data_IF_565887248169
#
_entry.id   IF_565887248169
#
_cell.length_a   1.000
_cell.length_b   1.000
_cell.length_c   1.000
_cell.angle_alpha   90.00
_cell.angle_beta   90.00
_cell.angle_gamma   90.00
#
_symmetry.space_group_name_H-M   'P 1'
#
loop_
_entity.id
_entity.type
_entity.pdbx_description
1 polymer ?
#
# COMPACT_ATOMS: atom_id res chain seq x y z
N UNK A 1 9.55 -15.34 -24.96
CA UNK A 1 9.68 -14.48 -26.01
C UNK A 1 11.13 -14.19 -24.75
N UNK A 2 12.20 -13.37 -25.16
CA UNK A 2 13.04 -11.73 -24.65
C UNK A 2 12.37 -10.77 -23.69
N UNK A 3 12.95 -10.03 -22.78
CA UNK A 3 12.56 -9.26 -21.77
C UNK A 3 12.02 -8.35 -22.82
N UNK A 4 12.76 -7.57 -23.99
CA UNK A 4 11.87 -6.62 -24.69
C UNK A 4 10.95 -7.37 -25.47
N UNK A 5 11.01 -8.20 -26.02
CA UNK A 5 9.80 -8.64 -27.05
C UNK A 5 8.63 -8.40 -25.94
N UNK A 6 8.76 -8.51 -24.60
CA UNK A 6 7.39 -9.08 -23.65
C UNK A 6 7.17 -6.97 -23.69
N UNK A 7 8.10 -6.59 -23.62
CA UNK A 7 7.90 -5.06 -23.32
C UNK A 7 7.03 -3.92 -24.24
N UNK A 8 7.27 -4.62 -25.72
CA UNK A 8 7.72 -4.43 -26.77
C UNK A 8 5.74 -4.27 -26.85
N UNK A 9 5.53 -6.05 -26.67
CA UNK A 9 4.26 -6.23 -26.90
C UNK A 9 3.55 -5.57 -26.01
N UNK A 10 3.30 -5.22 -24.54
CA UNK A 10 2.55 -4.46 -23.57
C UNK A 10 2.20 -3.42 -24.21
N UNK A 11 3.30 -2.57 -24.56
CA UNK A 11 3.50 -1.32 -25.45
C UNK A 11 2.17 -1.08 -26.35
N UNK A 12 2.48 -2.04 -27.26
CA UNK A 12 1.10 -2.05 -28.28
C UNK A 12 -0.31 -2.39 -27.64
N UNK A 13 -0.25 -3.38 -27.02
CA UNK A 13 -1.27 -3.75 -26.36
C UNK A 13 -2.33 -2.45 -25.67
N UNK A 14 -1.33 -1.61 -24.71
CA UNK A 14 -1.77 -0.79 -24.02
C UNK A 14 -2.20 0.25 -25.00
N UNK A 15 -1.84 0.51 -26.11
CA UNK A 15 -2.48 1.52 -27.23
C UNK A 15 -3.78 0.87 -27.78
N UNK A 16 -4.02 -0.09 -28.10
CA UNK A 16 -4.82 -0.98 -28.16
C UNK A 16 -5.75 -1.11 -27.50
N UNK A 17 -5.72 -1.11 -26.12
CA UNK A 17 -6.65 -1.33 -25.44
C UNK A 17 -7.19 0.33 -24.57
N UNK A 18 -6.49 1.19 -24.65
CA UNK A 18 -6.95 2.06 -24.09
C UNK A 18 -6.48 2.12 -22.66
N UNK A 19 -5.32 1.80 -22.82
CA UNK A 19 -5.56 1.11 -20.87
C UNK A 19 -3.70 1.74 -20.00
N UNK A 20 -3.80 1.74 -18.73
CA UNK A 20 -3.10 2.08 -18.35
C UNK A 20 -2.37 1.33 -17.37
N UNK A 21 -1.10 1.23 -17.44
CA UNK A 21 -0.69 0.10 -16.30
C UNK A 21 -0.08 1.00 -14.50
N UNK A 22 -0.99 0.94 -13.30
CA UNK A 22 -0.67 1.52 -12.52
C UNK A 22 0.32 0.34 -11.61
N UNK A 23 1.31 0.77 -10.73
CA UNK A 23 2.22 -0.25 -10.01
C UNK A 23 2.24 0.14 -8.84
N UNK A 24 2.20 -1.00 -7.79
CA UNK A 24 2.94 -0.48 -6.41
C UNK A 24 4.37 -0.15 -6.33
N UNK A 25 4.91 1.00 -5.30
CA UNK A 25 6.64 0.67 -5.24
C UNK A 25 7.12 -1.05 -5.03
N UNK A 26 6.52 -2.14 -4.30
CA UNK A 26 6.56 -3.24 -4.04
C UNK A 26 6.95 -4.27 -5.64
N UNK A 27 6.48 -3.67 -6.48
CA UNK A 27 6.16 -4.09 -7.77
C UNK A 27 7.64 -4.51 -7.88
N UNK A 28 7.94 -5.59 -8.96
CA UNK A 28 9.31 -6.06 -9.52
C UNK A 28 9.84 -4.85 -10.06
N UNK A 29 11.25 -4.28 -9.89
CA UNK A 29 11.71 -3.43 -11.42
C UNK A 29 11.55 -3.48 -12.34
N UNK A 30 11.21 -4.64 -12.97
CA UNK A 30 11.02 -4.29 -14.42
C UNK A 30 9.14 -4.15 -14.76
N UNK A 31 8.66 -4.37 -13.88
CA UNK A 31 6.81 -4.31 -13.75
C UNK A 31 7.07 -2.47 -13.54
N UNK A 32 7.45 -1.80 -12.71
CA UNK A 32 7.73 -0.35 -12.25
C UNK A 32 7.75 0.16 -13.66
N UNK A 33 8.67 -0.53 -14.41
CA UNK A 33 9.74 0.58 -15.21
C UNK A 33 8.68 0.51 -16.28
N UNK A 34 7.77 -0.64 -16.62
CA UNK A 34 6.33 -0.25 -17.70
C UNK A 34 5.70 0.09 -17.06
N UNK A 35 5.13 0.85 -16.03
CA UNK A 35 4.35 1.77 -15.23
C UNK A 35 3.48 2.95 -15.81
N UNK A 36 2.41 3.34 -16.16
CA UNK A 36 2.53 4.66 -16.56
C UNK A 36 2.22 5.50 -15.32
N UNK A 37 2.21 4.94 -13.61
CA UNK A 37 2.15 5.74 -12.43
C UNK A 37 2.90 4.84 -11.74
N UNK A 38 4.29 4.74 -10.86
CA UNK A 38 4.05 3.90 -9.70
C UNK A 38 4.02 4.51 -8.52
N UNK A 39 3.37 4.57 -7.64
CA UNK A 39 3.14 5.21 -6.12
C UNK A 39 2.69 3.91 -5.31
N UNK A 40 2.57 4.75 -3.79
CA UNK A 40 2.07 3.90 -2.61
C UNK A 40 0.23 3.67 -2.74
N UNK A 41 -0.21 3.33 -2.07
CA UNK A 41 -1.54 3.11 -1.87
C UNK A 41 -2.23 4.30 -2.00
N UNK A 42 -1.75 5.17 -1.73
CA UNK A 42 -2.86 7.00 -1.69
C UNK A 42 -2.52 7.41 -3.18
N UNK A 43 -1.22 7.08 -3.46
CA UNK A 43 -1.02 7.69 -4.18
C UNK A 43 -1.75 6.83 -6.08
N UNK A 44 -1.87 5.33 -5.80
CA UNK A 44 -2.10 4.66 -6.61
C UNK A 44 -3.68 5.25 -6.44
N UNK A 45 -4.52 5.25 -5.17
CA UNK A 45 -6.39 5.52 -5.42
C UNK A 45 -6.48 6.74 -6.07
N UNK A 46 -5.48 8.09 -5.83
CA UNK A 46 -5.75 8.98 -6.47
C UNK A 46 -5.68 9.33 -8.00
N UNK A 47 -4.54 8.34 -8.59
CA UNK A 47 -4.20 8.03 -9.82
C UNK A 47 -5.04 7.77 -10.76
N UNK A 48 -5.95 6.08 -10.03
CA UNK A 48 -6.49 5.99 -10.72
C UNK A 48 -8.22 6.27 -10.92
N UNK A 49 -8.05 7.44 -10.01
CA UNK A 49 -9.80 8.46 -10.56
C UNK A 49 -9.11 9.23 -11.27
N UNK A 50 -8.05 9.91 -11.45
CA UNK A 50 -7.28 10.56 -12.64
C UNK A 50 -7.21 10.29 -14.06
N UNK A 51 -7.38 8.85 -13.88
CA UNK A 51 -6.88 8.63 -15.23
C UNK A 51 -8.30 8.88 -16.28
N UNK A 52 -8.13 8.57 -17.38
CA UNK A 52 -9.47 9.13 -18.30
C UNK A 52 -9.41 7.64 -19.57
N UNK A 53 -7.82 6.56 -19.06
CA UNK A 53 -8.11 5.52 -19.83
C UNK A 53 -9.48 4.64 -19.17
N UNK A 54 -9.87 3.59 -20.23
CA UNK A 54 -10.73 2.59 -20.16
C UNK A 54 -10.75 1.41 -19.41
N UNK A 55 -8.89 1.10 -19.14
CA UNK A 55 -8.62 -0.08 -18.80
C UNK A 55 -7.61 0.38 -17.83
N UNK A 56 -7.53 -0.19 -16.52
CA UNK A 56 -6.34 -0.07 -15.77
C UNK A 56 -6.20 -1.53 -15.78
N UNK A 57 -5.10 -1.58 -15.82
CA UNK A 57 -4.19 -2.69 -15.68
C UNK A 57 -3.22 -2.49 -14.03
N UNK A 58 -3.36 -3.13 -13.18
CA UNK A 58 -3.34 -2.83 -11.72
C UNK A 58 -2.21 -3.61 -11.31
N UNK A 59 -0.85 -3.58 -11.10
CA UNK A 59 0.05 -3.98 -10.70
C UNK A 59 0.06 -3.74 -9.75
N UNK A 60 -0.30 -4.68 -8.30
CA UNK A 60 -0.21 -4.90 -6.90
C UNK A 60 -1.36 -6.04 -6.55
N UNK A 61 -1.95 -6.09 -5.07
CA UNK A 61 -2.58 -7.19 -4.32
C UNK A 61 -4.00 -6.72 -4.34
N UNK A 62 -4.74 -7.99 -4.48
CA UNK A 62 -5.69 -8.20 -4.79
C UNK A 62 -7.17 -6.30 -3.97
N UNK A 63 -7.00 -6.25 -3.12
CA UNK A 63 -7.65 -5.23 -2.30
C UNK A 63 -7.44 -3.83 -2.66
N UNK A 64 -6.12 -3.83 -3.67
CA UNK A 64 -5.42 -2.82 -4.12
C UNK A 64 -6.20 -2.78 -5.64
N UNK A 65 -6.40 -3.57 -6.41
CA UNK A 65 -7.44 -3.73 -7.66
C UNK A 65 -9.12 -3.40 -7.33
N UNK A 66 -9.30 -4.20 -5.93
CA UNK A 66 -11.10 -3.79 -5.39
C UNK A 66 -11.16 -2.03 -5.67
N UNK A 67 -9.87 -1.48 -4.47
CA UNK A 67 -10.17 -0.02 -4.57
C UNK A 67 -10.36 0.55 -5.59
N UNK A 68 -9.34 0.36 -6.61
CA UNK A 68 -9.54 0.60 -8.02
C UNK A 68 -11.42 0.48 -8.44
N UNK A 69 -11.38 -0.36 -8.75
CA UNK A 69 -12.92 -1.15 -9.37
C UNK A 69 -13.95 -0.03 -8.09
N UNK A 70 -13.47 0.34 -7.38
CA UNK A 70 -14.78 1.01 -6.07
C UNK A 70 -14.82 2.23 -6.43
N UNK A 71 -13.66 2.86 -7.12
CA UNK A 71 -13.37 4.46 -7.25
C UNK A 71 -13.70 4.64 -8.77
N UNK A 72 -13.68 3.47 -9.35
CA UNK A 72 -13.89 3.75 -10.95
C UNK A 72 -14.36 2.90 -11.47
N UNK A 73 -15.81 2.32 -11.32
CA UNK A 73 -16.99 1.89 -11.92
C UNK A 73 -17.42 1.15 -13.50
N UNK A 74 -17.16 2.63 -13.85
CA UNK A 74 -17.19 2.77 -15.56
C UNK A 74 -15.42 2.04 -16.47
N UNK A 75 -14.94 1.84 -15.38
CA UNK A 75 -13.68 1.52 -16.16
C UNK A 75 -13.19 -0.58 -16.20
N UNK A 76 -12.55 -0.96 -16.72
CA UNK A 76 -11.95 -2.16 -16.87
C UNK A 76 -10.78 -2.42 -15.92
N UNK A 77 -11.16 -2.59 -14.86
CA UNK A 77 -9.90 -2.71 -13.83
C UNK A 77 -9.59 -4.38 -13.94
N UNK A 78 -8.02 -4.69 -14.48
CA UNK A 78 -7.38 -5.92 -14.56
C UNK A 78 -6.70 -5.94 -13.10
N UNK A 79 -6.99 -7.33 -12.84
CA UNK A 79 -5.26 -7.69 -11.97
C UNK A 79 -4.55 -9.07 -12.29
N UNK A 80 -3.37 -8.41 -12.86
CA UNK A 80 -2.59 -9.46 -13.34
C UNK A 80 -2.42 -10.75 -13.00
N UNK A 81 -2.24 -11.18 -11.54
CA UNK A 81 -2.20 -12.21 -10.84
C UNK A 81 -3.54 -12.15 -9.54
N UNK A 82 -4.47 -13.34 -10.05
CA UNK A 82 -5.74 -13.14 -8.85
C UNK A 82 -5.45 -13.81 -7.85
N UNK A 83 -4.25 -14.40 -7.40
CA UNK A 83 -3.69 -15.04 -6.38
C UNK A 83 -2.97 -13.73 -5.69
N UNK A 84 -2.99 -12.97 -5.97
CA UNK A 84 -1.67 -12.03 -5.32
C UNK A 84 -2.33 -11.20 -4.10
N UNK A 85 -2.54 -11.51 -3.08
CA UNK A 85 -3.69 -11.52 -1.91
C UNK A 85 -2.81 -10.86 -0.62
N UNK A 86 -2.97 -10.08 0.08
CA UNK A 86 -2.42 -9.47 1.30
C UNK A 86 -2.99 -10.24 2.42
N UNK A 87 -1.74 -11.10 3.26
CA UNK A 87 -2.54 -11.86 4.13
C UNK A 87 -3.41 -10.96 5.19
N UNK A 88 -2.42 -9.89 6.20
CA UNK A 88 -3.17 -8.67 6.45
C UNK A 88 -4.42 -8.32 6.79
N UNK A 89 -4.77 -8.18 5.30
CA UNK A 89 -6.19 -7.97 5.07
C UNK A 89 -6.94 -8.50 4.97
N UNK A 90 -6.64 -9.91 5.52
CA UNK A 90 -7.89 -11.40 5.93
C UNK A 90 -7.53 -11.56 6.68
N UNK A 91 -6.57 -10.50 7.73
CA UNK A 91 -6.63 -10.89 9.13
C UNK A 91 -7.91 -10.38 9.87
N UNK A 92 -8.81 -9.75 9.09
CA UNK A 92 -10.17 -9.08 9.77
C UNK A 92 -11.28 -9.47 9.05
N UNK A 93 -12.32 -10.07 9.71
CA UNK A 93 -13.84 -10.78 9.07
C UNK A 93 -15.05 -9.47 9.75
N UNK A 94 -15.89 -10.05 8.96
CA UNK A 94 -16.84 -8.83 8.64
C UNK A 94 -17.31 -9.37 10.16
N UNK A 95 -17.45 -10.72 10.67
CA UNK A 95 -18.66 -10.82 12.23
C UNK A 95 -17.52 -10.25 12.99
N UNK A 96 -16.75 -10.54 13.03
CA UNK A 96 -15.06 -10.27 14.29
C UNK A 96 -15.33 -8.53 13.98
N UNK A 97 -15.39 -8.12 13.04
CA UNK A 97 -15.66 -6.20 12.84
C UNK A 97 -16.92 -5.91 13.28
N UNK A 98 -17.60 -6.56 13.32
CA UNK A 98 -19.47 -6.58 13.80
C UNK A 98 -19.64 -6.16 15.16
N UNK A 99 -19.24 -7.72 15.74
CA UNK A 99 -18.89 -7.45 17.42
C UNK A 99 -17.84 -6.94 17.60
N UNK A 100 -16.89 -6.09 17.46
CA UNK A 100 -16.26 -5.06 17.92
C UNK A 100 -16.97 -3.44 18.14
N UNK A 101 -17.73 -2.97 17.05
CA UNK A 101 -18.73 -1.92 16.66
C UNK A 101 -20.08 -2.31 17.86
N UNK A 102 -19.78 -3.81 18.17
CA UNK A 102 -21.21 -4.10 19.53
C UNK A 102 -20.71 -3.28 20.53
N UNK A 103 -20.01 -3.85 20.66
CA UNK A 103 -18.94 -3.59 22.30
C UNK A 103 -18.52 -1.76 22.47
N UNK A 104 -18.39 -1.55 20.76
CA UNK A 104 -17.89 0.09 21.31
C UNK A 104 -18.64 1.10 20.52
N UNK A 105 -19.75 1.28 20.75
CA UNK A 105 -21.06 1.53 20.20
C UNK A 105 -20.93 3.23 19.41
N UNK A 106 -20.14 3.77 20.12
CA UNK A 106 -19.27 4.96 20.02
C UNK A 106 -18.52 5.19 18.99
N UNK A 107 -17.91 4.56 18.43
CA UNK A 107 -16.52 4.25 18.14
C UNK A 107 -16.58 4.44 15.92
N UNK A 108 -16.23 5.39 15.90
CA UNK A 108 -15.67 5.30 14.16
C UNK A 108 -14.97 4.53 13.99
N UNK A 109 -15.31 3.34 12.74
CA UNK A 109 -13.76 2.45 12.57
C UNK A 109 -13.31 3.03 11.52
N UNK A 110 -12.00 3.25 11.25
CA UNK A 110 -11.19 3.76 10.22
C UNK A 110 -10.11 2.33 9.98
N UNK A 111 -10.51 2.17 8.67
CA UNK A 111 -10.34 1.03 8.17
C UNK A 111 -8.98 1.28 7.20
N UNK A 112 -7.73 1.10 7.38
CA UNK A 112 -6.40 0.97 6.63
C UNK A 112 -6.67 0.13 4.83
N UNK A 113 -6.64 0.63 3.84
CA UNK A 113 -6.75 0.64 2.40
C UNK A 113 -6.38 -1.34 2.04
N UNK A 114 -5.58 -1.54 2.94
CA UNK A 114 -5.06 -3.09 3.26
C UNK A 114 -6.10 -4.16 3.97
N UNK A 115 -7.65 -3.99 3.49
CA UNK A 115 -8.37 -4.83 3.62
C UNK A 115 -9.48 -4.91 2.95
N UNK A 116 -10.21 -6.14 2.72
CA UNK A 116 -11.34 -6.27 1.52
C UNK A 116 -12.29 -5.04 1.46
N UNK A 117 -12.73 -5.48 0.11
CA UNK A 117 -14.17 -4.69 -0.28
C UNK A 117 -15.14 -4.55 1.02
N UNK A 118 -15.40 -5.43 1.40
CA UNK A 118 -16.73 -5.96 2.54
C UNK A 118 -16.31 -4.83 3.88
N UNK A 119 -14.68 -5.11 4.72
CA UNK A 119 -14.75 -4.38 5.56
C UNK A 119 -14.43 -2.84 5.21
N UNK A 120 -13.82 -2.47 4.02
CA UNK A 120 -14.10 -0.97 4.06
C UNK A 120 -16.02 -0.94 3.80
N UNK A 121 -16.85 -1.19 3.18
CA UNK A 121 -18.16 -1.26 3.46
C UNK A 121 -19.03 -1.16 4.93
N UNK A 122 -18.52 -1.99 6.06
CA UNK A 122 -18.86 -1.47 6.75
C UNK A 122 -17.78 -0.55 7.46
N UNK A 123 -17.15 -0.26 7.41
CA UNK A 123 -16.26 1.09 7.64
C UNK A 123 -16.57 2.66 7.90
N UNK A 124 -16.07 3.51 8.36
CA UNK A 124 -16.55 5.53 8.31
C UNK A 124 -16.10 6.02 7.29
N UNK A 125 -14.52 5.67 7.58
CA UNK A 125 -13.68 5.65 6.37
C UNK A 125 -12.34 5.15 6.48
N UNK A 126 -11.67 5.52 4.81
CA UNK A 126 -10.31 4.34 4.97
C UNK A 126 -8.69 5.70 5.23
N UNK A 127 -8.15 4.55 5.00
CA UNK A 127 -6.54 5.51 5.59
C UNK A 127 -5.99 4.42 4.73
N UNK A 128 -4.43 5.42 4.84
CA UNK A 128 -3.40 4.93 4.21
C UNK A 128 -2.27 4.86 5.02
N UNK A 129 -1.06 4.28 5.36
CA UNK A 129 0.34 4.40 5.89
C UNK A 129 0.68 6.22 6.00
N UNK A 130 -0.06 6.81 4.44
CA UNK A 130 0.56 7.93 4.23
C UNK A 130 -0.08 9.42 5.12
N UNK A 131 -1.75 8.94 5.44
CA UNK A 131 -2.31 10.22 5.46
C UNK A 131 -3.30 8.96 7.36
N UNK A 132 -2.93 8.17 7.40
CA UNK A 132 -3.88 7.76 8.58
C UNK A 132 -3.63 8.40 9.97
N UNK A 133 -2.75 9.33 10.57
CA UNK A 133 -2.66 10.68 11.53
C UNK A 133 -3.81 11.56 11.35
N UNK A 134 -3.54 11.86 9.66
CA UNK A 134 -4.54 13.11 9.53
C UNK A 134 -6.35 12.77 9.64
N UNK A 135 -6.16 11.19 8.88
CA UNK A 135 -7.69 10.73 8.75
C UNK A 135 -8.13 10.65 10.54
N UNK A 136 -7.29 10.16 11.34
CA UNK A 136 -7.99 9.76 12.45
C UNK A 136 -7.95 11.05 13.37
N UNK A 137 -6.93 12.23 12.68
CA UNK A 137 -7.54 13.68 13.79
C UNK A 137 -8.61 14.58 12.93
N UNK A 138 -8.90 14.05 12.12
CA UNK A 138 -10.54 15.03 11.37
C UNK A 138 -11.27 14.35 11.67
N UNK A 139 -11.70 13.00 12.08
CA UNK A 139 -12.73 12.60 13.17
C UNK A 139 -13.07 13.23 14.42
N UNK A 140 -14.54 13.71 14.36
CA UNK A 140 -15.19 14.05 15.16
C UNK A 140 -15.44 13.29 16.68
N UNK A 141 -15.37 12.26 16.29
CA UNK A 141 -15.24 11.05 17.74
C UNK A 141 -14.41 10.46 18.44
N UNK A 142 -14.11 10.60 19.56
CA UNK A 142 -13.49 10.58 20.55
C UNK A 142 -12.55 9.10 20.40
N UNK A 143 -13.40 7.89 20.16
CA UNK A 143 -13.00 6.78 19.95
C UNK A 143 -12.71 6.26 18.54
N UNK A 144 -12.22 5.71 18.14
CA UNK A 144 -11.67 4.75 16.96
C UNK A 144 -11.12 3.47 17.13
N UNK A 145 -12.05 2.47 16.19
CA UNK A 145 -11.73 1.14 15.59
C UNK A 145 -11.06 1.32 14.46
N UNK A 146 -9.45 0.50 15.22
CA UNK A 146 -8.66 0.64 13.63
C UNK A 146 -8.10 -0.70 13.18
N UNK A 147 -8.27 -0.76 12.32
CA UNK A 147 -8.43 -2.23 11.01
C UNK A 147 -7.15 -2.25 10.17
N UNK A 148 -6.27 -3.04 9.23
CA UNK A 148 -6.77 -4.23 10.67
C UNK A 148 -5.19 -4.53 11.36
N UNK A 149 -4.18 -3.60 11.17
CA UNK A 149 -2.72 -3.27 11.22
C UNK A 149 -2.67 -3.05 13.05
N UNK A 150 -2.39 -3.04 13.73
CA UNK A 150 -1.81 -3.18 15.15
C UNK A 150 -0.49 -2.18 14.98
N UNK A 151 0.21 -2.22 14.38
CA UNK A 151 1.66 -1.63 14.26
C UNK A 151 0.93 0.29 14.00
N UNK A 152 0.53 -0.05 13.15
CA UNK A 152 -0.28 1.25 12.18
C UNK A 152 -0.68 1.93 13.44
N UNK A 153 -2.04 1.60 14.22
CA UNK A 153 -2.74 1.62 14.96
C UNK A 153 -1.97 2.35 16.30
N UNK A 154 -0.91 1.52 17.10
CA UNK A 154 -0.01 2.32 17.63
C UNK A 154 0.64 3.69 17.34
N UNK A 155 1.19 3.42 15.99
CA UNK A 155 1.80 5.11 15.43
C UNK A 155 1.01 5.95 15.33
N UNK A 156 -0.39 5.47 15.21
CA UNK A 156 -1.45 6.67 15.05
C UNK A 156 -1.53 7.31 16.45
N UNK A 157 -1.85 6.25 17.12
CA UNK A 157 -2.29 6.23 18.54
C UNK A 157 -1.01 7.24 19.51
N UNK A 158 0.30 7.25 19.17
CA UNK A 158 0.75 7.69 19.73
C UNK A 158 1.28 9.49 19.53
N UNK A 159 0.14 9.62 18.38
CA UNK A 159 0.20 11.23 17.27
C UNK A 159 -1.17 11.45 17.78
N UNK A 160 -2.14 10.94 18.05
CA UNK A 160 -3.28 11.62 18.44
C UNK A 160 -3.63 11.87 19.54
N UNK A 161 -4.77 12.40 20.34
CA UNK A 161 -5.43 12.36 21.17
C UNK A 161 -6.71 11.37 21.32
N UNK A 162 -6.98 10.77 20.58
CA UNK A 162 -8.46 9.99 20.15
C UNK A 162 -7.66 8.67 20.91
N UNK A 163 -8.53 7.59 21.48
CA UNK A 163 -8.30 6.48 21.98
C UNK A 163 -8.80 5.84 20.66
N UNK A 164 -7.43 4.49 20.50
CA UNK A 164 -7.35 3.70 19.27
C UNK A 164 -7.68 2.28 19.89
N UNK A 165 -8.71 1.82 19.43
CA UNK A 165 -8.79 0.43 19.46
C UNK A 165 -8.34 -0.32 18.22
N UNK A 166 -7.10 -0.82 18.70
CA UNK A 166 -6.65 -1.54 17.69
C UNK A 166 -6.90 -2.82 16.84
N UNK A 167 -7.00 -3.22 15.75
CA UNK A 167 -7.63 -4.74 15.18
C UNK A 167 -6.09 -5.41 15.51
N UNK A 168 -5.83 -6.72 15.96
CA UNK A 168 -4.45 -7.38 16.51
C UNK A 168 -4.19 -8.29 15.34
N UNK A 169 -3.93 -7.38 13.84
CA UNK A 169 -3.87 -8.11 12.55
C UNK A 169 -1.90 -7.39 12.59
N UNK A 170 -1.49 -7.75 11.24
CA UNK A 170 -0.13 -7.20 11.08
C UNK A 170 0.29 -7.67 10.05
N UNK A 171 0.64 -7.03 9.04
CA UNK A 171 2.19 -7.23 7.89
C UNK A 171 2.98 -8.47 8.08
N UNK A 172 3.06 -9.31 7.81
CA UNK A 172 4.39 -10.50 7.84
C UNK A 172 5.54 -10.32 7.15
N UNK A 173 5.40 -9.21 6.43
CA UNK A 173 6.82 -8.71 5.58
C UNK A 173 7.46 -7.89 6.60
N UNK A 174 6.59 -6.85 7.20
CA UNK A 174 7.29 -5.86 8.02
C UNK A 174 7.23 -6.24 9.51
N UNK A 175 6.45 -7.16 9.82
CA UNK A 175 6.59 -7.78 11.42
C UNK A 175 7.56 -8.71 11.43
N UNK A 176 8.34 -9.48 10.12
CA UNK A 176 9.99 -10.15 10.08
C UNK A 176 10.78 -9.32 10.33
N UNK A 177 10.84 -8.12 10.33
CA UNK A 177 12.00 -7.09 10.62
C UNK A 177 12.10 -6.64 11.53
N UNK A 178 13.37 -7.44 12.24
CA UNK A 178 13.56 -7.72 13.88
C UNK A 178 14.17 -6.15 14.54
N UNK A 179 14.34 -5.77 15.50
CA UNK A 179 15.09 -4.83 16.33
C UNK A 179 16.76 -5.11 15.77
N UNK A 180 16.97 -6.83 16.32
CA UNK A 180 18.45 -7.17 16.20
C UNK A 180 18.85 -6.67 14.46
N UNK A 181 18.38 -7.02 13.70
CA UNK A 181 18.60 -6.12 12.22
C UNK A 181 18.99 -5.23 11.96
N UNK A 182 18.02 -4.35 12.39
CA UNK A 182 18.71 -3.05 12.51
C UNK A 182 19.85 -2.60 13.18
N UNK A 183 20.33 -3.41 14.14
CA UNK A 183 20.69 -3.19 15.03
C UNK A 183 22.22 -3.52 14.45
N UNK A 184 22.40 -4.66 13.78
CA UNK A 184 23.76 -5.00 13.11
C UNK A 184 23.67 -4.16 11.52
N UNK A 185 22.41 -4.13 11.22
CA UNK A 185 22.45 -3.06 9.76
C UNK A 185 23.19 -1.51 10.74
N UNK A 186 23.30 -0.76 11.37
CA UNK A 186 23.15 0.00 11.64
C UNK A 186 25.23 -0.11 12.07
N UNK A 187 25.65 -1.16 12.83
CA UNK A 187 27.10 -1.05 12.73
C UNK A 187 27.95 -1.46 11.87
N UNK A 188 27.40 -2.10 10.53
CA UNK A 188 28.20 -2.12 9.39
C UNK A 188 27.51 -1.17 8.54
N UNK A 189 27.06 -0.02 8.68
CA UNK A 189 26.73 1.18 8.02
C UNK A 189 26.37 2.40 9.18
N UNK A 190 27.21 2.61 9.96
CA UNK A 190 27.22 3.99 11.11
C UNK A 190 26.39 5.14 10.41
N UNK A 191 26.74 5.73 9.23
CA UNK A 191 26.35 6.65 8.87
C UNK A 191 25.17 6.75 7.87
N UNK A 192 25.04 5.59 8.08
CA UNK A 192 23.25 5.44 7.25
C UNK A 192 21.84 5.98 8.12
N UNK A 193 21.27 6.84 7.45
CA UNK A 193 19.83 6.78 8.10
C UNK A 193 19.26 5.26 8.22
N UNK A 194 18.57 5.06 9.34
CA UNK A 194 17.24 4.19 9.35
C UNK A 194 16.52 4.85 8.86
N UNK A 195 15.55 4.50 8.00
CA UNK A 195 13.94 4.97 7.56
C UNK A 195 12.83 3.75 7.27
N UNK A 196 11.64 3.75 8.14
CA UNK A 196 11.30 3.50 8.51
C UNK A 196 9.40 3.14 7.91
N UNK A 197 9.08 1.86 7.70
CA UNK A 197 7.64 2.33 7.26
C UNK A 197 6.86 1.82 8.67
N UNK A 198 5.70 2.54 8.72
CA UNK A 198 4.63 2.55 10.23
C UNK A 198 4.22 1.18 10.26
N UNK A 199 4.62 0.25 9.62
CA UNK A 199 3.98 -1.11 9.76
C UNK A 199 5.07 -2.20 10.46
N UNK A 200 6.27 -1.27 10.59
CA UNK A 200 7.08 -2.50 11.50
C UNK A 200 6.61 -2.10 13.24
N UNK A 201 7.37 -3.14 13.32
CA UNK A 201 7.18 -3.01 15.17
C UNK A 201 7.58 -2.54 15.62
N UNK A 202 6.63 -1.59 16.80
CA UNK A 202 7.33 -0.37 17.62
C UNK A 202 8.57 -0.45 18.26
N UNK A 203 8.96 -1.87 18.81
CA UNK A 203 10.57 -1.62 18.89
C UNK A 203 11.33 -1.58 18.08
N UNK A 204 11.16 -1.41 16.58
CA UNK A 204 11.90 -1.48 15.52
C UNK A 204 11.73 0.25 14.83
N UNK A 205 10.16 1.00 15.00
CA UNK A 205 10.19 2.01 14.66
C UNK A 205 10.99 3.09 16.17
N UNK A 206 11.17 2.60 17.28
CA UNK A 206 12.07 3.40 18.07
C UNK A 206 13.51 3.97 17.71
N UNK A 207 14.06 2.91 16.90
CA UNK A 207 15.09 3.03 16.09
C UNK A 207 15.46 4.11 14.71
N UNK A 208 14.16 3.83 14.34
CA UNK A 208 14.36 4.70 12.77
C UNK A 208 14.12 6.36 13.39
N UNK A 209 15.16 6.91 12.28
CA UNK A 209 15.55 8.47 11.83
C UNK A 209 14.01 9.21 11.41
N UNK A 210 13.42 8.30 10.49
CA UNK A 210 12.55 9.03 9.77
C UNK A 210 11.12 7.70 9.84
N UNK A 211 9.96 8.14 9.92
CA UNK A 211 9.20 7.02 9.84
C UNK A 211 7.93 7.58 9.35
N UNK A 212 8.05 7.01 7.60
CA UNK A 212 7.17 7.42 6.80
C UNK A 212 6.33 6.49 5.80
N UNK A 213 5.23 6.58 5.03
CA UNK A 213 4.84 5.92 3.75
C UNK A 213 5.76 5.34 2.59
N UNK A 214 5.90 4.39 2.05
CA UNK A 214 6.40 4.17 0.69
C UNK A 214 6.99 5.29 0.17
N UNK A 215 6.50 6.54 -0.46
CA UNK A 215 6.30 7.73 -1.04
C UNK A 215 7.03 8.46 -0.24
N UNK A 216 6.72 8.47 1.41
CA UNK A 216 7.16 9.45 1.85
C UNK A 216 8.89 9.15 2.33
N UNK A 217 9.15 8.06 2.39
CA UNK A 217 10.66 7.44 3.10
C UNK A 217 11.31 7.77 1.43
N UNK A 218 10.28 7.37 0.29
CA UNK A 218 11.57 8.27 -1.15
C UNK A 218 11.74 9.52 -0.77
N UNK A 219 10.43 10.30 -0.93
CA UNK A 219 10.98 11.98 -0.88
C UNK A 219 11.83 11.91 0.24
N UNK A 220 11.87 11.38 1.30
CA UNK A 220 12.80 12.02 2.63
C UNK A 220 14.24 11.54 2.44
N UNK A 221 14.18 10.74 1.84
CA UNK A 221 15.57 10.23 0.99
C UNK A 221 16.31 11.26 0.01
N UNK A 222 15.16 11.41 -0.93
CA UNK A 222 15.85 12.20 -1.91
C UNK A 222 16.38 13.58 -1.18
N UNK A 223 15.20 14.15 -0.26
CA UNK A 223 15.97 15.59 0.10
C UNK A 223 16.97 15.49 1.34
N UNK A 224 16.84 14.19 1.97
CA UNK A 224 18.27 14.69 2.94
C UNK A 224 19.40 14.59 2.53
N UNK A 225 20.56 15.61 3.24
CA UNK A 225 21.59 15.25 3.01
C UNK A 225 22.16 14.16 3.17
N UNK A 226 21.88 12.88 4.26
CA UNK A 226 22.38 11.79 4.01
C UNK A 226 22.77 11.06 2.96
N UNK A 227 23.90 9.94 2.63
CA UNK A 227 24.58 9.65 1.60
C UNK A 227 23.77 8.30 1.39
N UNK A 228 23.64 7.76 2.59
CA UNK A 228 23.21 6.11 2.94
C UNK A 228 21.96 5.78 4.09
N UNK A 229 21.11 4.90 3.45
CA UNK A 229 20.24 4.67 3.69
C UNK A 229 20.02 3.51 4.21
N UNK A 230 19.60 3.13 5.26
CA UNK A 230 19.02 1.47 5.60
C UNK A 230 17.55 1.49 5.80
N UNK A 231 17.13 0.85 4.61
CA UNK A 231 15.29 0.57 4.62
C UNK A 231 14.64 -0.27 5.39
N UNK A 232 13.56 -0.01 6.15
CA UNK A 232 13.33 -0.50 7.06
C UNK A 232 11.66 -1.55 6.18
N UNK A 233 11.89 -1.44 5.23
CA UNK A 233 9.81 -2.08 4.75
C UNK A 233 10.65 -2.89 3.37
N UNK A 234 9.88 -3.29 2.67
CA UNK A 234 9.71 -3.92 1.64
C UNK A 234 10.86 -3.67 0.53
N UNK A 235 11.74 -4.51 0.13
CA UNK A 235 13.39 -4.74 -0.90
C UNK A 235 12.64 -3.61 -2.21
N UNK A 236 11.28 -3.90 -3.04
CA UNK A 236 10.77 -3.36 -4.11
C UNK A 236 11.16 -1.87 -3.77
N UNK A 237 11.30 -1.39 -2.98
CA UNK A 237 11.40 0.00 -3.10
C UNK A 237 12.85 0.74 -3.09
N UNK A 238 13.71 -0.61 -2.85
CA UNK A 238 14.94 -0.02 -3.42
C UNK A 238 15.02 0.69 -4.73
N UNK A 239 14.27 -0.30 -6.14
CA UNK A 239 13.99 0.65 -7.84
C UNK A 239 13.68 1.87 -7.09
N UNK A 240 12.23 2.20 -6.69
CA UNK A 240 12.06 3.61 -6.23
C UNK A 240 13.23 4.68 -6.11
N UNK A 241 13.62 4.03 -4.90
CA UNK A 241 14.59 4.77 -3.98
C UNK A 241 15.80 5.26 -5.30
N UNK A 242 16.24 4.61 -5.90
CA UNK A 242 17.78 4.07 -7.12
C UNK A 242 17.12 5.26 -7.85
N UNK A 243 15.71 5.31 -8.33
CA UNK A 243 15.01 6.33 -9.54
C UNK A 243 15.23 7.41 -9.02
N UNK A 244 14.64 7.86 -8.05
CA UNK A 244 14.71 8.90 -7.35
C UNK A 244 16.32 10.04 -7.12
N UNK A 245 16.97 9.43 -6.66
CA UNK A 245 18.23 9.49 -5.96
C UNK A 245 19.43 8.60 -6.27
N UNK A 246 19.94 8.09 -7.61
CA UNK A 246 20.81 7.13 -8.26
C UNK A 246 21.95 7.81 -7.02
N UNK A 247 22.68 8.60 -6.62
CA UNK A 247 24.04 8.73 -5.94
C UNK A 247 24.29 8.38 -4.46
N UNK A 248 22.75 8.35 -4.55
CA UNK A 248 23.16 7.67 -2.77
C UNK A 248 23.05 6.23 -2.60
N UNK A 249 23.45 5.55 -1.62
CA UNK A 249 23.11 3.82 -1.22
C UNK A 249 22.22 3.32 -0.51
N UNK A 250 21.29 2.84 -0.56
CA UNK A 250 20.58 2.56 0.17
C UNK A 250 20.77 0.61 0.41
N UNK A 251 20.16 0.44 1.31
CA UNK A 251 20.81 -0.91 2.39
C UNK A 251 19.46 -1.50 2.99
N UNK A 252 18.67 -2.89 2.50
CA UNK A 252 17.89 -3.57 2.57
C UNK A 252 17.72 -3.95 4.70
N UNK A 253 17.46 -3.54 4.93
CA UNK A 253 17.47 -4.21 6.60
C UNK A 253 17.32 -5.11 6.76
N UNK A 254 16.95 -5.94 5.68
CA UNK A 254 16.90 -7.70 5.90
C UNK A 254 16.45 -8.24 4.76
N UNK A 255 16.57 -9.45 4.22
CA UNK A 255 16.36 -10.27 3.20
C UNK A 255 14.83 -10.73 2.89
N UNK A 256 14.35 -11.08 4.49
CA UNK A 256 13.56 -11.45 4.63
C UNK A 256 12.24 -10.23 4.79
N UNK A 257 12.72 -9.09 3.99
CA UNK A 257 11.51 -8.24 3.46
C UNK A 257 11.54 -7.88 2.21
N UNK A 258 10.51 -9.20 2.13
CA UNK A 258 10.21 -9.31 0.63
C UNK A 258 8.83 -9.84 0.63
N UNK A 259 8.20 -9.36 0.02
CA UNK A 259 6.41 -9.23 -0.25
C UNK A 259 6.12 -10.43 -0.75
N UNK A 260 6.29 -11.80 -0.97
CA UNK A 260 5.80 -12.48 -1.72
C UNK A 260 4.75 -12.09 -3.30
N UNK A 261 3.72 -12.28 -2.23
CA UNK A 261 2.35 -11.94 -3.29
C UNK A 261 2.78 -10.49 -4.25
N UNK A 262 3.40 -9.64 -3.93
CA UNK A 262 3.47 -8.37 -4.59
C UNK A 262 5.03 -9.09 -5.63
N UNK A 263 5.30 -9.98 -5.63
CA UNK A 263 6.65 -10.50 -6.43
C UNK A 263 5.85 -11.18 -7.68
N UNK A 264 4.85 -12.02 -7.16
CA UNK A 264 3.61 -12.57 -8.10
C UNK A 264 3.54 -11.91 -9.74
N UNK A 265 3.31 -10.97 -9.52
CA UNK A 265 3.46 -9.92 -10.68
C UNK A 265 4.70 -9.67 -11.09
N UNK A 266 4.40 -10.47 -12.28
CA UNK A 266 5.10 -9.99 -13.90
C UNK A 266 5.21 -9.47 -15.21
N UNK A 267 6.10 -9.41 -16.06
CA UNK A 267 6.04 -9.17 -17.36
C UNK A 267 5.17 -10.05 -17.79
N UNK A 268 5.08 -11.37 -17.90
CA UNK A 268 4.21 -12.04 -18.61
C UNK A 268 3.06 -12.20 -18.21
N UNK A 269 2.11 -12.04 -17.21
CA UNK A 269 1.66 -12.22 -16.33
C UNK A 269 0.98 -10.52 -16.76
N UNK A 270 1.21 -9.15 -17.08
CA UNK A 270 0.77 -8.31 -17.18
C UNK A 270 0.59 -8.43 -18.81
N UNK A 271 1.47 -9.00 -19.37
CA UNK A 271 0.85 -9.53 -21.23
C UNK A 271 -0.15 -9.85 -21.07
N UNK A 272 -0.20 -11.06 -20.49
CA UNK A 272 -1.57 -11.91 -20.70
C UNK A 272 -2.80 -11.39 -20.31
N UNK A 273 -2.62 -10.36 -19.26
CA UNK A 273 -3.83 -9.94 -18.46
C UNK A 273 -4.02 -8.46 -20.04
N UNK A 274 -3.24 -8.31 -20.60
CA UNK A 274 -3.71 -6.98 -21.52
C UNK A 274 -4.25 -7.81 -22.85
N UNK A 275 -3.16 -8.90 -23.15
CA UNK A 275 -3.83 -9.88 -24.53
C UNK A 275 -5.50 -10.47 -24.24
N UNK A 276 -5.69 -11.17 -23.08
CA UNK A 276 -7.05 -11.61 -22.39
C UNK A 276 -8.40 -10.54 -22.07
N UNK A 277 -7.55 -9.69 -21.43
CA UNK A 277 -8.48 -8.76 -20.84
C UNK A 277 -8.85 -9.45 -19.82
N UNK A 278 -7.62 -9.75 -18.55
CA UNK A 278 -8.11 -10.44 -17.21
C UNK A 278 -6.80 -10.51 -16.40
N UNK A 279 -7.16 -10.64 -15.24
CA UNK A 279 -8.44 -10.88 -14.98
C UNK A 279 -9.16 -9.70 -13.95
N UNK A 280 -10.53 -9.30 -15.03
CA UNK A 280 -11.65 -8.65 -14.24
C UNK A 280 -11.70 -8.51 -13.08
N UNK A 281 -11.19 -7.23 -12.27
CA UNK A 281 -11.71 -7.04 -10.80
C UNK A 281 -12.98 -6.11 -10.64
N UNK A 282 -14.06 -7.15 -10.29
CA UNK A 282 -15.51 -6.84 -9.67
C UNK A 282 -15.91 -6.58 -8.26
N UNK A 283 -16.56 -5.81 -8.08
CA UNK A 283 -17.23 -5.83 -6.78
C UNK A 283 -18.35 -5.45 -6.81
N UNK A 284 -19.30 -6.42 -5.95
CA UNK A 284 -20.53 -5.96 -5.77
C UNK A 284 -21.55 -4.48 -5.54
N UNK A 285 -22.19 -3.96 -6.54
CA UNK A 285 -22.71 -3.20 -5.90
C UNK A 285 -23.45 -2.72 -4.87
N UNK A 286 -23.68 -3.24 -4.53
CA UNK A 286 -24.04 -3.24 -2.49
C UNK A 286 -22.68 -2.93 -1.71
N UNK A 287 -21.54 -3.63 -1.92
CA UNK A 287 -20.59 -3.79 -1.64
C UNK A 287 -19.88 -2.34 -1.61
N UNK A 288 -19.87 -2.40 -3.14
CA UNK A 288 -19.42 -0.99 -3.93
C UNK A 288 -19.62 0.44 -3.59
N UNK A 289 -20.68 1.01 -3.18
CA UNK A 289 -21.19 2.21 -2.93
C UNK A 289 -20.87 2.44 -1.75
N UNK A 290 -20.93 1.57 -0.47
CA UNK A 290 -21.10 1.78 0.56
C UNK A 290 -19.27 1.82 0.74
N UNK A 291 -18.25 0.59 0.18
CA UNK A 291 -17.02 1.39 0.06
C UNK A 291 -16.72 1.90 -0.31
N UNK A 292 -17.07 2.95 -1.17
CA UNK A 292 -16.82 3.90 -1.90
C UNK A 292 -16.68 5.44 -1.26
N UNK A 293 -17.96 5.35 0.06
CA UNK A 293 -18.09 6.68 0.60
C UNK A 293 -16.86 6.65 1.68
N UNK A 294 -16.16 5.48 2.40
CA UNK A 294 -15.35 5.64 3.23
C UNK A 294 -14.27 5.40 2.32
N UNK A 295 -13.92 5.29 1.08
CA UNK A 295 -12.67 5.56 0.26
C UNK A 295 -12.47 7.12 0.06
N UNK A 296 -14.02 7.61 -0.68
CA UNK A 296 -13.84 9.64 -1.24
C UNK A 296 -13.94 9.90 0.19
N UNK A 297 -13.95 9.55 1.60
CA UNK A 297 -13.83 10.48 2.65
C UNK A 297 -12.58 10.80 2.60
N UNK A 298 -11.53 9.43 2.44
CA UNK A 298 -10.20 9.49 2.72
C UNK A 298 -9.49 10.12 1.83
N UNK A 299 -9.83 10.47 0.47
CA UNK A 299 -9.40 10.74 -0.61
C UNK A 299 -9.75 12.66 -0.28
N UNK A 300 -11.07 13.01 0.54
CA UNK A 300 -11.25 14.09 0.78
C UNK A 300 -10.29 14.59 2.07
N UNK A 301 -9.29 14.22 3.04
CA UNK A 301 -8.86 14.47 3.97
C UNK A 301 -7.58 15.09 3.18
N UNK A 302 -7.56 16.27 3.73
CA UNK A 302 -6.44 17.37 3.67
C UNK A 302 -5.02 17.19 4.00
N UNK A 303 -3.89 16.24 3.51
CA UNK A 303 -2.24 16.16 4.11
C UNK A 303 -1.78 17.06 3.97
N UNK A 304 -1.40 17.66 5.01
CA UNK A 304 -0.65 18.93 5.54
C UNK A 304 0.70 19.04 5.41
#
# INVERSE_FOLDING_TARGET
MQQAELIERIKELKIKRNAVILAHYYSRPEVQDIADFVGDSLGLSQEAVRQTADVIVFCGVHFMGESAAILCPDKTVLLPEIDATCPMADMVDIEGLKREKEKHPDALVVCYVNSSAAIKAESYICCTSANAVEVVNSLEADEVIFVPDKNLAAYVEARTDKKIIPWEGHCPTHHQILREDVLKMKEKHPEAKFIAHPECRPEVLELADHIASTRGMIMYAKNSPAKEFIIGTECGLLHGLHKAAPEKKYYCVSEFACCPSMKMVNLEKVLVSLEKVQHVVTVPYNVRTRAKEALDRMLAVKIR
#
